data_IF_240887093581
#
_entry.id   IF_240887093581
#
_cell.length_a   1.000
_cell.length_b   1.000
_cell.length_c   1.000
_cell.angle_alpha   90.00
_cell.angle_beta   90.00
_cell.angle_gamma   90.00
#
_symmetry.space_group_name_H-M   'P 1'
#
loop_
_entity.id
_entity.type
_entity.pdbx_description
1 polymer ?
#
# COMPACT_ATOMS: atom_id res chain seq x y z
N UNK A 1 1.78 -9.30 5.59
CA UNK A 1 0.75 -8.20 4.97
C UNK A 1 0.66 -7.41 3.33
N UNK A 2 -0.43 -7.65 3.03
CA UNK A 2 -0.43 -7.07 1.51
C UNK A 2 -0.34 -5.48 1.34
N UNK A 3 0.46 -4.98 0.69
CA UNK A 3 -0.07 -3.76 -0.11
C UNK A 3 -0.05 -2.85 -0.83
N UNK A 4 -0.99 -2.26 -1.07
CA UNK A 4 -1.80 -2.13 -2.79
C UNK A 4 -1.86 -0.09 -2.80
N UNK A 5 -2.15 0.45 -3.86
CA UNK A 5 -2.47 1.55 -4.60
C UNK A 5 -3.38 1.48 -5.24
N UNK A 6 -4.43 2.81 -4.56
CA UNK A 6 -5.68 3.28 -5.47
C UNK A 6 -5.50 4.33 -5.74
N UNK A 7 -5.92 4.71 -6.78
CA UNK A 7 -6.21 6.30 -6.84
C UNK A 7 -7.96 6.61 -6.93
N UNK A 8 -7.45 8.06 -6.17
CA UNK A 8 -8.82 8.56 -5.64
C UNK A 8 -9.05 9.67 -6.39
N UNK A 9 -10.43 10.40 -6.85
CA UNK A 9 -10.35 11.69 -7.27
C UNK A 9 -11.44 12.23 -6.09
N UNK A 10 -11.04 13.58 -5.20
CA UNK A 10 -11.51 14.78 -4.79
C UNK A 10 -12.32 15.73 -5.42
N UNK A 11 -12.82 16.22 -5.25
CA UNK A 11 -13.60 17.59 -6.03
C UNK A 11 -13.43 18.95 -4.97
N UNK A 12 -12.64 20.04 -5.22
CA UNK A 12 -12.02 20.51 -4.82
C UNK A 12 -13.23 21.57 -4.31
N UNK A 13 -13.81 22.97 -3.91
CA UNK A 13 -14.82 23.25 -3.62
C UNK A 13 -15.05 24.61 -4.37
N UNK A 14 -13.77 24.35 -5.23
CA UNK A 14 -13.95 25.16 -6.87
C UNK A 14 -14.50 24.25 -8.09
N UNK A 15 -14.41 23.29 -7.52
CA UNK A 15 -14.82 22.21 -8.71
C UNK A 15 -13.80 21.53 -9.62
N UNK A 16 -13.01 21.81 -9.42
CA UNK A 16 -11.38 21.04 -9.77
C UNK A 16 -11.40 20.17 -9.05
N UNK A 17 -11.31 18.44 -10.41
CA UNK A 17 -10.60 17.26 -9.78
C UNK A 17 -9.67 17.03 -9.62
N UNK A 18 -9.00 17.03 -7.91
CA UNK A 18 -8.14 16.35 -7.43
C UNK A 18 -7.61 15.18 -7.47
N UNK A 19 -6.29 14.67 -8.00
CA UNK A 19 -6.11 13.29 -7.81
C UNK A 19 -5.30 13.31 -6.82
N UNK A 20 -5.61 12.06 -6.03
CA UNK A 20 -4.72 11.65 -4.90
C UNK A 20 -4.39 9.96 -5.25
N UNK A 21 -3.73 9.23 -4.30
CA UNK A 21 -3.32 8.65 -4.65
C UNK A 21 -3.43 7.94 -2.45
N UNK A 22 -4.36 6.86 -2.67
CA UNK A 22 -4.00 5.72 -1.32
C UNK A 22 -3.37 4.76 -1.14
N UNK A 23 -2.55 4.74 -0.32
CA UNK A 23 -1.78 3.50 0.01
C UNK A 23 -2.67 2.71 1.30
N UNK A 24 -2.72 1.32 1.23
CA UNK A 24 -3.05 1.14 2.13
C UNK A 24 -2.61 -0.72 2.26
N UNK A 25 -2.30 -0.72 3.50
CA UNK A 25 -1.83 -2.12 4.05
C UNK A 25 -2.51 -2.65 5.07
N UNK A 26 -2.56 -4.11 4.77
CA UNK A 26 -3.27 -4.97 5.35
C UNK A 26 -2.61 -6.19 5.48
N UNK A 27 -2.88 -6.77 7.62
CA UNK A 27 -2.59 -7.69 7.86
C UNK A 27 -3.78 -8.55 7.53
N UNK A 28 -3.34 -10.18 6.39
CA UNK A 28 -3.95 -10.93 6.48
C UNK A 28 -4.92 -11.65 7.64
N UNK A 29 -3.79 -12.03 8.86
CA UNK A 29 -4.14 -12.57 10.15
C UNK A 29 -5.06 -11.88 10.76
N UNK A 30 -4.62 -10.37 10.91
CA UNK A 30 -5.08 -9.78 12.26
C UNK A 30 -6.32 -8.58 11.63
N UNK A 31 -5.74 -8.81 10.17
CA UNK A 31 -7.06 -7.57 9.54
C UNK A 31 -6.90 -6.33 10.21
N UNK A 32 -5.80 -5.92 11.23
CA UNK A 32 -4.97 -4.54 11.23
C UNK A 32 -5.28 -3.91 9.50
N UNK A 33 -5.32 -2.76 9.37
CA UNK A 33 -4.91 -1.89 8.67
C UNK A 33 -4.34 -0.68 8.49
N UNK A 34 -3.58 -0.19 7.43
CA UNK A 34 -3.15 0.96 8.01
C UNK A 34 -2.82 2.11 6.38
N UNK A 35 -3.61 2.79 6.49
CA UNK A 35 -4.02 3.60 5.35
C UNK A 35 -3.30 5.20 5.44
N UNK A 36 -2.72 5.43 4.21
CA UNK A 36 -2.40 7.01 4.01
C UNK A 36 -2.30 7.74 2.86
N UNK A 37 -2.69 8.90 2.31
CA UNK A 37 -3.25 9.61 0.93
C UNK A 37 -2.01 10.41 0.63
N UNK A 38 -1.55 10.02 -0.55
CA UNK A 38 -0.44 10.79 -1.17
C UNK A 38 -0.84 11.84 -1.96
N UNK A 39 -0.04 12.85 -2.63
CA UNK A 39 -0.39 13.81 -3.99
C UNK A 39 0.15 12.87 -4.83
N UNK A 40 1.21 12.19 -4.66
CA UNK A 40 2.24 11.63 -6.11
C UNK A 40 2.14 9.84 -6.01
N UNK A 41 2.35 9.19 -7.00
CA UNK A 41 2.50 8.05 -6.69
C UNK A 41 3.80 7.75 -6.88
N UNK A 42 4.96 7.57 -6.58
CA UNK A 42 6.43 7.69 -6.55
C UNK A 42 6.69 6.19 -5.76
N UNK A 43 8.01 6.03 -5.47
CA UNK A 43 8.77 5.25 -4.82
C UNK A 43 9.40 6.07 -3.53
N UNK A 44 9.35 7.12 -3.28
CA UNK A 44 9.49 8.12 -2.33
C UNK A 44 8.35 7.56 -1.07
N UNK A 45 6.86 8.25 -1.72
CA UNK A 45 5.93 7.75 -0.77
C UNK A 45 5.56 6.62 -0.45
N UNK A 46 6.05 5.58 -0.97
CA UNK A 46 5.93 4.34 -1.06
C UNK A 46 6.74 3.50 0.43
N UNK A 47 7.76 4.16 0.06
CA UNK A 47 9.33 4.03 1.14
C UNK A 47 8.84 4.87 3.06
N UNK A 48 7.98 6.21 2.50
CA UNK A 48 7.46 6.55 3.67
C UNK A 48 6.34 6.19 4.16
N UNK A 49 5.60 5.10 3.41
CA UNK A 49 3.93 4.81 3.88
C UNK A 49 4.80 3.37 4.57
N UNK A 50 6.02 2.67 3.84
CA UNK A 50 6.45 1.83 4.92
C UNK A 50 6.92 2.08 6.05
N UNK A 51 7.45 2.91 6.31
CA UNK A 51 7.76 3.11 7.24
C UNK A 51 6.86 3.64 8.50
N UNK A 52 5.81 4.45 8.24
CA UNK A 52 4.40 4.51 8.58
C UNK A 52 3.87 3.23 9.33
N UNK A 53 3.69 2.26 8.40
CA UNK A 53 3.42 1.27 8.87
C UNK A 53 3.76 0.27 9.91
N UNK A 54 5.10 0.63 9.76
CA UNK A 54 6.61 -0.53 10.59
C UNK A 54 6.04 0.08 12.14
N UNK A 55 5.93 1.25 11.69
CA UNK A 55 6.28 2.04 13.33
C UNK A 55 4.65 1.91 13.65
N UNK A 56 3.23 1.55 12.97
CA UNK A 56 1.96 1.61 13.50
C UNK A 56 1.49 0.04 14.03
N UNK A 57 2.28 -0.93 13.33
CA UNK A 57 1.59 -2.70 13.72
C UNK A 57 2.33 -2.59 14.63
N UNK A 58 1.54 -3.34 16.16
CA UNK A 58 2.02 -4.01 17.27
C UNK A 58 2.61 -5.20 17.25
N UNK A 59 3.40 -5.55 15.75
CA UNK A 59 4.19 -6.34 15.66
C UNK A 59 4.79 -6.61 14.45
N UNK A 60 6.12 -7.68 14.56
CA UNK A 60 7.28 -7.55 13.00
C UNK A 60 6.34 -8.27 12.09
N UNK A 61 6.88 -7.75 10.89
CA UNK A 61 5.81 -7.76 9.81
C UNK A 61 7.13 -8.83 9.27
N UNK A 62 7.03 -10.11 8.88
CA UNK A 62 8.13 -10.80 7.95
C UNK A 62 8.06 -10.63 6.58
N UNK A 63 6.27 -9.83 5.79
CA UNK A 63 6.69 -9.93 4.48
C UNK A 63 5.84 -9.50 4.07
N UNK A 64 6.31 -8.18 2.52
CA UNK A 64 5.30 -7.40 2.35
C UNK A 64 5.02 -8.07 0.87
N UNK A 65 3.25 -8.18 0.49
CA UNK A 65 3.40 -8.59 -0.63
C UNK A 65 2.80 -6.87 -1.75
N UNK A 66 3.15 -6.92 -2.79
CA UNK A 66 2.75 -5.71 -3.52
C UNK A 66 2.30 -6.32 -5.00
N UNK A 67 1.76 -5.73 -5.93
CA UNK A 67 1.73 -6.15 -7.28
C UNK A 67 3.00 -5.59 -8.17
N UNK A 68 3.18 -5.61 -9.26
CA UNK A 68 4.13 -5.07 -10.02
C UNK A 68 4.65 -3.73 -10.13
N UNK A 69 3.91 -2.72 -9.56
CA UNK A 69 4.03 -1.50 -9.77
C UNK A 69 5.28 -1.07 -9.57
N UNK A 70 5.45 0.22 -10.52
CA UNK A 70 6.53 1.22 -10.74
C UNK A 70 7.07 1.89 -9.48
N UNK A 71 6.19 1.48 -8.44
CA UNK A 71 6.47 1.94 -7.33
C UNK A 71 7.26 1.14 -6.11
N UNK A 72 7.24 -0.25 -6.71
CA UNK A 72 7.62 -1.14 -5.97
C UNK A 72 8.94 -1.60 -6.59
N UNK A 73 9.89 -1.07 -7.05
CA UNK A 73 11.11 -1.78 -7.64
C UNK A 73 11.95 -1.36 -7.10
N UNK A 74 13.22 -1.65 -7.60
CA UNK A 74 14.68 -1.83 -6.72
C UNK A 74 14.64 -0.96 -5.36
N UNK A 75 14.98 0.12 -5.63
CA UNK A 75 15.20 1.03 -3.98
C UNK A 75 14.19 0.41 -2.88
N UNK A 76 12.29 0.30 -3.38
CA UNK A 76 11.82 0.27 -2.73
C UNK A 76 12.01 -1.51 -1.73
N UNK A 77 12.47 -2.10 -2.91
CA UNK A 77 12.94 -3.32 -2.38
C UNK A 77 14.24 -3.58 -1.60
N UNK A 78 15.34 -2.77 -1.75
CA UNK A 78 16.40 -2.30 -0.72
C UNK A 78 15.76 -2.05 0.33
N UNK A 79 14.86 -0.83 0.79
CA UNK A 79 14.56 -0.17 2.03
C UNK A 79 13.43 -1.54 2.46
N UNK A 80 12.97 -2.25 2.40
CA UNK A 80 12.12 -3.54 2.91
C UNK A 80 13.18 -4.40 3.52
N UNK A 81 14.08 -4.73 2.50
CA UNK A 81 15.07 -5.59 3.44
C UNK A 81 16.44 -4.88 4.57
N UNK A 82 16.35 -3.66 4.12
CA UNK A 82 17.21 -2.82 5.38
C UNK A 82 16.34 -2.87 6.57
N UNK A 83 15.09 -3.02 6.60
CA UNK A 83 13.91 -3.39 7.70
C UNK A 83 14.08 -4.86 8.25
N UNK A 84 14.93 -5.41 7.69
CA UNK A 84 14.53 -7.22 7.71
C UNK A 84 13.28 -7.69 7.71
N UNK A 85 12.86 -7.56 6.58
CA UNK A 85 11.22 -7.78 5.85
C UNK A 85 11.76 -8.91 4.52
N UNK A 86 11.29 -9.47 3.98
CA UNK A 86 11.39 -9.81 2.75
C UNK A 86 9.88 -9.34 1.72
N UNK A 87 10.61 -9.14 0.29
CA UNK A 87 9.70 -7.91 -0.39
C UNK A 87 9.14 -9.47 -1.43
N UNK A 88 7.62 -9.43 -2.19
CA UNK A 88 7.44 -10.52 -2.63
C UNK A 88 5.89 -10.41 -3.68
N UNK A 89 6.38 -10.11 -5.15
CA UNK A 89 5.66 -9.46 -5.95
C UNK A 89 3.70 -10.80 -6.18
N UNK A 90 2.99 -10.28 -5.81
CA UNK A 90 1.71 -11.10 -6.20
C UNK A 90 1.81 -11.53 -7.51
N UNK A 91 1.70 -13.07 -7.91
CA UNK A 91 1.52 -13.60 -9.21
C UNK A 91 0.02 -12.40 -9.69
N UNK A 92 0.57 -12.31 -11.24
CA UNK A 92 -0.82 -11.37 -11.72
C UNK A 92 -2.00 -12.29 -12.10
N UNK A 93 -3.03 -12.30 -11.71
CA UNK A 93 -4.45 -12.82 -12.17
C UNK A 93 -4.86 -13.63 -11.17
N UNK A 94 -3.85 -13.31 -9.39
CA UNK A 94 -4.44 -13.79 -8.97
C UNK A 94 -5.43 -13.27 -7.76
N UNK A 95 -6.79 -13.05 -8.65
CA UNK A 95 -7.73 -12.13 -7.89
C UNK A 95 -7.95 -12.28 -6.61
N UNK A 96 -8.12 -14.00 -5.90
CA UNK A 96 -8.20 -14.37 -4.86
C UNK A 96 -7.36 -13.53 -3.79
N UNK A 97 -6.20 -13.52 -4.31
CA UNK A 97 -5.61 -12.77 -3.03
C UNK A 97 -5.49 -10.88 -2.72
N UNK A 98 -6.11 -10.67 -4.09
CA UNK A 98 -6.12 -9.34 -3.91
C UNK A 98 -7.25 -8.93 -3.58
N UNK A 99 -8.40 -9.93 -3.45
CA UNK A 99 -9.59 -9.40 -2.98
C UNK A 99 -10.14 -8.97 -1.52
N UNK A 100 -9.15 -9.65 -0.99
CA UNK A 100 -9.08 -8.44 0.77
C UNK A 100 -9.14 -7.27 0.32
N UNK A 101 -7.79 -6.55 0.29
CA UNK A 101 -7.58 -4.83 0.32
C UNK A 101 -8.64 -4.75 -0.77
N UNK A 102 -9.15 -4.98 -1.89
CA UNK A 102 -9.70 -4.24 -2.85
C UNK A 102 -11.12 -4.44 -2.00
N UNK A 103 -12.24 -5.35 -1.35
CA UNK A 103 -13.09 -5.01 -0.42
C UNK A 103 -12.95 -4.64 1.15
N UNK A 104 -11.91 -3.71 1.31
CA UNK A 104 -11.50 -2.84 2.04
C UNK A 104 -11.89 -1.92 1.47
N UNK A 105 -11.11 -0.94 0.51
CA UNK A 105 -11.68 0.02 -0.20
C UNK A 105 -12.73 0.37 -0.73
N UNK A 106 -13.91 -1.18 -0.49
CA UNK A 106 -15.46 -0.61 -0.54
C UNK A 106 -16.21 -0.30 0.70
N UNK A 107 -15.66 -0.46 1.79
CA UNK A 107 -15.76 0.12 3.06
C UNK A 107 -14.99 1.50 3.44
N UNK A 108 -14.50 2.36 2.77
CA UNK A 108 -13.23 3.09 3.14
C UNK A 108 -14.14 4.75 2.06
N UNK A 109 -15.46 4.66 2.39
CA UNK A 109 -16.29 5.67 1.48
C UNK A 109 -16.78 6.57 2.74
#
# INVERSE_FOLDING_TARGET
>A
MQVDVKFLFFNSPNGQRIKRFQYTAMDDATRIRALKIYERHNQANVIDFIDYVVNKFPFRIKTIRTDNGHEFQVKFNWHVHELGMEHVYIKPATLRLNGEVERSHLTDK
#
